data_IF_952194308762
#
_entry.id   IF_952194308762
#
_cell.length_a   1.000
_cell.length_b   1.000
_cell.length_c   1.000
_cell.angle_alpha   90.00
_cell.angle_beta   90.00
_cell.angle_gamma   90.00
#
_symmetry.space_group_name_H-M   'P 1'
#
loop_
_entity.id
_entity.type
_entity.pdbx_description
1 polymer ?
#
# COMPACT_ATOMS: atom_id res chain seq x y z
N UNK A 1 -45.01 -52.41 -13.29
CA UNK A 1 -43.23 -52.65 -13.27
C UNK A 1 -42.63 -50.65 -13.56
N UNK A 2 -43.59 -50.00 -14.21
CA UNK A 2 -42.85 -48.93 -14.39
C UNK A 2 -42.58 -47.65 -13.58
N UNK A 3 -42.34 -47.93 -11.96
CA UNK A 3 -42.28 -47.17 -10.94
C UNK A 3 -40.87 -47.60 -9.80
N UNK A 4 -40.48 -48.60 -10.74
CA UNK A 4 -38.68 -48.72 -10.26
C UNK A 4 -37.90 -48.57 -11.53
N UNK A 5 -38.55 -48.54 -12.88
CA UNK A 5 -37.87 -47.65 -13.60
C UNK A 5 -36.98 -46.56 -13.62
N UNK A 6 -38.12 -45.58 -13.32
CA UNK A 6 -38.08 -44.37 -12.98
C UNK A 6 -36.78 -43.65 -11.94
N UNK A 7 -36.62 -45.06 -10.95
CA UNK A 7 -35.49 -44.45 -9.90
C UNK A 7 -34.17 -44.86 -10.45
N UNK A 8 -34.02 -45.80 -11.55
CA UNK A 8 -32.57 -46.04 -11.66
C UNK A 8 -32.22 -45.08 -12.88
N UNK A 9 -33.23 -44.28 -14.28
CA UNK A 9 -33.04 -43.60 -14.98
C UNK A 9 -32.26 -42.13 -14.21
N UNK A 10 -33.11 -41.95 -13.16
CA UNK A 10 -32.56 -40.74 -12.06
C UNK A 10 -31.40 -40.47 -11.33
N UNK A 11 -31.01 -42.09 -11.13
CA UNK A 11 -29.61 -42.27 -10.27
C UNK A 11 -28.16 -42.44 -11.84
N UNK A 12 -29.04 -42.66 -13.37
CA UNK A 12 -27.93 -42.78 -14.20
C UNK A 12 -27.33 -41.31 -14.79
N UNK A 13 -28.64 -40.43 -14.54
CA UNK A 13 -28.45 -38.89 -15.11
C UNK A 13 -27.56 -38.27 -14.14
N UNK A 14 -27.60 -38.18 -12.58
CA UNK A 14 -26.49 -37.62 -11.79
C UNK A 14 -25.07 -38.44 -11.81
N UNK A 15 -24.73 -39.32 -12.36
CA UNK A 15 -23.05 -39.57 -12.92
C UNK A 15 -22.75 -39.11 -14.53
N UNK A 16 -23.46 -38.67 -15.23
CA UNK A 16 -23.15 -38.60 -16.19
C UNK A 16 -22.59 -36.68 -16.35
N UNK A 17 -23.12 -36.21 -15.26
CA UNK A 17 -22.98 -34.66 -15.29
C UNK A 17 -21.31 -34.34 -14.52
N UNK A 18 -20.97 -35.32 -13.92
CA UNK A 18 -19.52 -35.02 -13.34
C UNK A 18 -18.40 -34.94 -14.15
N UNK A 19 -18.35 -35.77 -15.28
CA UNK A 19 -17.64 -36.00 -16.50
C UNK A 19 -17.86 -34.86 -17.96
N UNK A 20 -17.98 -34.05 -17.71
CA UNK A 20 -18.05 -32.69 -18.88
C UNK A 20 -17.43 -31.27 -18.42
N UNK A 21 -16.25 -31.52 -17.24
CA UNK A 21 -15.21 -29.79 -17.74
C UNK A 21 -14.26 -29.97 -18.23
N UNK A 22 -14.33 -29.25 -19.61
CA UNK A 22 -12.91 -29.48 -20.19
C UNK A 22 -11.74 -28.67 -19.32
N UNK A 23 -10.95 -29.35 -18.89
CA UNK A 23 -9.64 -28.37 -18.57
C UNK A 23 -8.83 -28.21 -19.49
N UNK A 24 -9.01 -26.41 -19.52
CA UNK A 24 -7.60 -25.75 -20.63
C UNK A 24 -6.40 -26.44 -20.38
N UNK A 25 -6.22 -27.12 -21.12
CA UNK A 25 -4.56 -27.31 -21.67
C UNK A 25 -3.76 -26.08 -21.71
N UNK A 26 -2.97 -26.29 -20.52
CA UNK A 26 -2.10 -25.06 -20.13
C UNK A 26 -0.89 -25.46 -20.62
N UNK A 27 -0.33 -24.90 -21.95
CA UNK A 27 1.19 -25.27 -22.52
C UNK A 27 1.65 -24.64 -21.92
N UNK A 28 2.59 -24.65 -21.08
CA UNK A 28 3.79 -23.40 -20.89
C UNK A 28 4.68 -23.11 -21.94
N UNK A 29 4.84 -22.10 -22.00
CA UNK A 29 5.17 -20.83 -23.10
C UNK A 29 6.57 -20.90 -22.43
N UNK A 30 7.97 -21.74 -22.94
CA UNK A 30 8.85 -21.45 -22.70
C UNK A 30 9.98 -19.97 -23.42
N UNK A 31 9.45 -19.11 -23.16
CA UNK A 31 10.83 -17.85 -22.65
C UNK A 31 10.61 -16.93 -21.56
N UNK A 32 11.23 -17.09 -20.67
CA UNK A 32 11.30 -15.74 -19.34
C UNK A 32 11.49 -14.16 -19.92
N UNK A 33 10.39 -13.52 -20.07
CA UNK A 33 10.98 -12.25 -20.24
C UNK A 33 11.36 -11.81 -19.08
N UNK A 34 12.83 -11.42 -18.72
CA UNK A 34 13.47 -10.57 -17.39
C UNK A 34 12.86 -9.73 -17.50
N UNK A 35 12.23 -9.44 -16.34
CA UNK A 35 11.37 -8.63 -15.44
C UNK A 35 12.41 -8.10 -14.48
N UNK A 36 13.00 -6.77 -14.27
CA UNK A 36 13.72 -6.34 -13.07
C UNK A 36 13.15 -6.35 -11.87
N UNK A 37 13.76 -7.48 -10.90
CA UNK A 37 12.80 -8.05 -9.50
C UNK A 37 13.61 -7.04 -8.87
N UNK A 38 12.46 -6.31 -7.79
CA UNK A 38 12.52 -5.57 -7.14
C UNK A 38 12.36 -5.89 -5.49
N UNK A 39 11.61 -7.39 -5.69
CA UNK A 39 11.26 -8.07 -4.92
C UNK A 39 12.17 -8.15 -3.72
N UNK A 40 12.24 -8.07 -2.74
CA UNK A 40 13.48 -9.14 -1.36
C UNK A 40 13.14 -10.56 -1.91
N UNK A 41 14.37 -11.23 -1.70
CA UNK A 41 14.26 -12.43 -1.91
C UNK A 41 13.92 -13.36 -1.20
N UNK A 42 12.39 -13.85 -0.75
CA UNK A 42 11.72 -14.49 0.14
C UNK A 42 11.90 -15.86 -0.05
N UNK A 43 11.66 -16.39 -1.06
CA UNK A 43 11.27 -17.57 -1.52
C UNK A 43 12.77 -17.92 -2.66
N UNK A 44 13.47 -18.71 -2.14
CA UNK A 44 14.03 -19.12 -4.01
C UNK A 44 13.58 -19.64 -4.63
N UNK A 45 13.54 -19.17 -5.94
CA UNK A 45 12.83 -19.74 -7.48
C UNK A 45 13.47 -21.32 -7.57
N UNK A 46 12.67 -22.60 -6.89
CA UNK A 46 12.89 -23.62 -7.01
C UNK A 46 12.06 -24.03 -8.31
N UNK A 47 12.17 -24.68 -8.95
CA UNK A 47 11.93 -25.75 -10.24
C UNK A 47 11.51 -26.78 -9.62
N UNK A 48 10.05 -27.21 -10.47
CA UNK A 48 9.40 -28.37 -9.56
C UNK A 48 10.10 -29.92 -9.67
N UNK A 49 10.14 -30.28 -8.38
CA UNK A 49 10.68 -31.15 -7.38
C UNK A 49 9.97 -31.67 -7.19
N UNK A 50 8.53 -32.89 -7.95
CA UNK A 50 7.87 -33.30 -6.88
C UNK A 50 8.97 -34.67 -6.39
N UNK A 51 9.54 -34.80 -4.95
CA UNK A 51 9.79 -36.21 -4.52
C UNK A 51 10.05 -35.44 -2.84
N UNK A 52 8.79 -35.29 -2.06
CA UNK A 52 8.66 -35.83 -0.53
C UNK A 52 9.43 -36.60 0.22
N UNK A 53 10.73 -36.25 0.35
CA UNK A 53 11.85 -37.06 0.65
C UNK A 53 12.35 -36.54 2.08
N UNK A 54 12.51 -37.11 3.17
CA UNK A 54 13.38 -36.88 4.45
C UNK A 54 14.28 -35.76 4.09
N UNK A 55 14.80 -34.95 4.45
CA UNK A 55 16.07 -33.89 4.03
C UNK A 55 16.95 -35.03 4.64
N UNK A 56 18.20 -35.54 3.90
CA UNK A 56 18.72 -36.35 4.01
C UNK A 56 19.90 -35.88 4.93
N UNK A 57 20.35 -36.36 6.15
CA UNK A 57 20.69 -35.94 7.40
C UNK A 57 22.26 -35.79 6.75
N UNK A 58 22.64 -34.29 6.29
CA UNK A 58 23.40 -33.60 6.46
C UNK A 58 24.00 -32.99 7.77
N UNK A 59 25.03 -33.20 8.19
CA UNK A 59 25.73 -32.25 9.87
C UNK A 59 25.53 -30.85 9.26
N UNK A 60 25.17 -29.85 9.75
CA UNK A 60 25.52 -28.51 9.74
C UNK A 60 24.11 -27.42 9.82
N UNK A 61 23.04 -28.08 8.88
CA UNK A 61 22.26 -26.66 8.98
C UNK A 61 21.19 -26.56 10.14
N UNK A 62 21.05 -25.10 10.12
CA UNK A 62 19.72 -24.78 11.24
C UNK A 62 18.76 -25.82 11.41
N UNK A 63 18.04 -26.57 12.58
CA UNK A 63 17.00 -26.97 13.03
C UNK A 63 16.18 -25.81 13.95
N UNK A 64 14.91 -25.27 13.52
CA UNK A 64 13.98 -24.78 14.67
C UNK A 64 13.49 -26.12 15.40
N UNK A 65 13.46 -25.82 16.87
CA UNK A 65 12.20 -25.96 17.67
C UNK A 65 11.08 -26.69 17.51
N UNK A 66 10.55 -27.94 18.41
CA UNK A 66 9.09 -27.71 18.33
C UNK A 66 8.38 -26.80 18.45
N UNK A 67 9.31 -26.51 19.75
CA UNK A 67 8.82 -25.38 21.15
C UNK A 67 8.57 -23.56 19.95
N UNK A 68 9.54 -23.13 19.32
CA UNK A 68 10.07 -22.76 18.29
C UNK A 68 9.01 -22.40 17.31
N UNK A 69 8.43 -23.54 16.54
CA UNK A 69 7.49 -23.99 15.73
C UNK A 69 6.04 -23.89 16.13
N UNK A 70 6.05 -24.28 17.20
CA UNK A 70 4.67 -24.08 17.83
C UNK A 70 4.20 -22.82 18.27
N UNK A 71 5.29 -21.83 18.50
CA UNK A 71 5.07 -20.16 18.70
C UNK A 71 4.84 -19.72 17.61
N UNK A 72 5.38 -20.15 16.38
CA UNK A 72 5.14 -19.56 15.14
C UNK A 72 3.99 -20.12 14.51
N UNK A 73 3.13 -20.65 14.50
CA UNK A 73 2.20 -21.31 13.89
C UNK A 73 1.33 -20.72 14.62
N UNK A 74 1.39 -20.44 15.79
CA UNK A 74 0.36 -19.37 16.70
C UNK A 74 0.52 -17.92 16.74
N UNK A 75 1.84 -17.37 16.27
CA UNK A 75 1.83 -16.04 15.95
C UNK A 75 1.06 -16.19 14.46
N UNK A 76 1.59 -17.05 13.55
CA UNK A 76 1.18 -16.84 12.10
C UNK A 76 -0.27 -16.57 11.80
N UNK A 77 -0.90 -17.91 12.77
CA UNK A 77 -2.72 -17.54 12.41
C UNK A 77 -3.04 -16.72 13.71
N UNK A 78 -2.89 -16.41 14.47
CA UNK A 78 -2.99 -14.85 14.76
C UNK A 78 -3.03 -13.44 13.72
N UNK A 79 -2.00 -13.33 12.93
CA UNK A 79 -1.92 -12.90 12.35
C UNK A 79 -2.57 -12.83 11.10
N UNK A 80 -3.26 -14.26 10.59
CA UNK A 80 -4.07 -14.39 9.79
C UNK A 80 -5.40 -13.98 9.57
N UNK A 81 -5.72 -14.90 11.61
CA UNK A 81 -7.23 -13.99 12.12
C UNK A 81 -7.41 -12.69 12.14
N UNK A 82 -6.57 -12.01 12.87
CA UNK A 82 -6.31 -10.36 12.54
C UNK A 82 -6.84 -9.49 11.12
N UNK A 83 -6.12 -10.55 9.93
CA UNK A 83 -5.94 -9.21 9.44
C UNK A 83 -6.71 -9.87 8.37
N UNK A 84 -7.06 -11.28 7.70
CA UNK A 84 -7.57 -11.60 6.83
C UNK A 84 -8.67 -11.35 6.90
N UNK A 85 -9.93 -11.55 8.43
CA UNK A 85 -10.86 -11.23 7.64
C UNK A 85 -11.37 -9.84 7.27
N UNK A 86 -10.63 -9.23 7.66
CA UNK A 86 -11.35 -8.03 7.22
C UNK A 86 -10.11 -7.56 5.42
N UNK A 87 -9.71 -8.01 4.94
CA UNK A 87 -8.88 -8.60 3.62
C UNK A 87 -9.75 -8.81 3.23
N UNK A 88 -10.42 -9.88 3.39
CA UNK A 88 -11.99 -10.85 2.46
C UNK A 88 -12.85 -10.47 2.50
N UNK A 89 -13.15 -9.08 3.18
CA UNK A 89 -14.37 -8.24 3.04
C UNK A 89 -14.51 -7.47 2.07
N UNK A 90 -13.91 -7.31 1.59
CA UNK A 90 -13.34 -6.24 0.40
C UNK A 90 -14.15 -6.84 -0.44
N UNK A 91 -14.91 -6.76 -1.33
CA UNK A 91 -15.37 -6.84 -2.43
C UNK A 91 -14.15 -6.99 -3.52
N UNK A 92 -14.70 -7.69 -4.74
CA UNK A 92 -13.56 -8.31 -5.69
C UNK A 92 -12.08 -8.54 -5.17
N UNK A 93 -12.00 -9.81 -5.02
CA UNK A 93 -10.91 -10.67 -5.91
C UNK A 93 -9.64 -10.04 -4.89
N UNK A 94 -8.88 -9.03 -4.21
CA UNK A 94 -8.04 -8.49 -5.09
C UNK A 94 -7.17 -8.16 -3.02
N UNK A 95 -6.92 -9.04 -2.60
CA UNK A 95 -5.74 -8.86 -1.61
C UNK A 95 -4.72 -8.25 -2.75
N UNK A 96 -4.30 -7.10 -2.82
CA UNK A 96 -3.09 -6.04 -3.99
C UNK A 96 -1.75 -7.06 -3.63
N UNK A 97 -1.07 -7.50 -4.37
CA UNK A 97 0.18 -7.73 -4.56
C UNK A 97 1.14 -7.32 -2.64
N UNK A 98 0.42 -6.24 -3.02
CA UNK A 98 1.00 -5.40 -1.53
C UNK A 98 0.90 -6.06 -0.35
N UNK A 99 -0.80 -6.18 -0.33
CA UNK A 99 -1.38 -6.62 1.14
C UNK A 99 -0.87 -8.06 1.47
N UNK A 100 -0.73 -9.05 0.38
CA UNK A 100 0.07 -9.99 0.45
C UNK A 100 1.05 -9.70 0.78
N UNK A 101 2.20 -8.78 0.19
CA UNK A 101 3.57 -9.05 0.67
C UNK A 101 3.51 -8.21 2.44
N UNK A 102 2.96 -7.40 2.38
CA UNK A 102 2.56 -6.84 4.12
C UNK A 102 2.32 -7.91 5.01
N UNK A 103 1.23 -9.14 4.95
CA UNK A 103 1.16 -10.05 5.65
C UNK A 103 2.42 -10.72 5.76
N UNK A 104 2.90 -11.20 4.94
CA UNK A 104 3.95 -11.96 4.59
C UNK A 104 5.53 -11.52 5.06
N UNK A 105 5.37 -9.67 5.74
CA UNK A 105 6.26 -9.37 6.09
C UNK A 105 6.30 -9.81 7.65
N UNK A 106 4.92 -9.17 7.73
CA UNK A 106 4.67 -9.43 9.12
C UNK A 106 4.86 -10.61 9.74
N UNK A 107 4.15 -11.83 9.06
CA UNK A 107 4.69 -13.13 9.69
C UNK A 107 6.19 -13.65 9.69
N UNK A 108 7.10 -12.86 8.70
CA UNK A 108 8.04 -13.33 9.08
C UNK A 108 8.73 -12.21 10.21
N UNK A 109 8.72 -10.89 10.60
CA UNK A 109 8.86 -10.54 11.66
C UNK A 109 8.25 -11.55 13.18
N UNK A 110 7.14 -12.25 12.82
CA UNK A 110 7.24 -12.86 13.94
C UNK A 110 7.89 -14.43 13.96
N UNK A 111 8.35 -14.88 13.08
CA UNK A 111 9.65 -15.62 12.99
C UNK A 111 10.88 -15.14 13.67
N UNK A 112 11.40 -13.82 13.06
CA UNK A 112 12.36 -13.06 13.93
C UNK A 112 11.98 -13.17 15.59
N UNK A 113 11.06 -12.77 15.49
CA UNK A 113 11.21 -12.32 17.17
C UNK A 113 10.79 -13.53 18.29
N UNK A 114 11.13 -15.03 17.15
CA UNK A 114 10.97 -15.69 18.14
C UNK A 114 11.85 -16.69 17.83
N UNK A 115 12.78 -16.90 16.73
CA UNK A 115 14.05 -17.50 16.41
C UNK A 115 15.17 -16.77 16.79
N UNK A 116 15.36 -15.68 16.28
CA UNK A 116 15.99 -14.00 16.44
C UNK A 116 16.48 -14.28 14.64
N UNK A 117 16.71 -13.35 14.65
CA UNK A 117 17.01 -12.53 13.12
C UNK A 117 17.65 -13.39 12.42
N UNK A 118 19.18 -13.75 12.98
CA UNK A 118 20.34 -14.45 12.85
C UNK A 118 19.65 -16.10 12.06
N UNK A 119 18.50 -16.31 13.22
CA UNK A 119 18.05 -17.77 12.99
C UNK A 119 17.40 -17.74 12.09
N UNK A 120 16.60 -16.72 11.74
CA UNK A 120 15.29 -16.69 10.92
C UNK A 120 16.08 -16.39 9.52
N UNK A 121 17.12 -15.64 9.46
CA UNK A 121 17.87 -15.11 8.34
C UNK A 121 18.65 -16.83 7.25
N UNK A 122 19.04 -17.74 8.33
CA UNK A 122 19.73 -18.68 8.10
C UNK A 122 17.72 -20.21 7.26
N UNK A 123 16.90 -19.58 8.29
CA UNK A 123 16.07 -20.62 8.09
C UNK A 123 15.92 -20.29 6.04
N UNK A 124 15.73 -19.02 5.65
CA UNK A 124 15.25 -18.08 4.54
C UNK A 124 16.57 -18.60 3.78
N UNK A 125 17.67 -18.38 3.80
CA UNK A 125 18.95 -18.51 3.10
C UNK A 125 20.01 -19.64 2.43
N UNK A 126 19.12 -21.07 3.62
CA UNK A 126 19.63 -22.16 3.31
C UNK A 126 18.41 -22.98 3.16
N UNK A 127 19.04 -23.41 1.79
CA UNK A 127 17.61 -24.44 1.67
C UNK A 127 17.47 -25.42 2.69
N UNK A 128 18.29 -26.10 2.89
CA UNK A 128 18.40 -27.42 3.46
C UNK A 128 17.46 -27.33 5.45
N UNK A 129 17.60 -26.15 5.58
CA UNK A 129 17.48 -25.54 6.90
C UNK A 129 15.38 -24.75 6.66
N UNK A 130 15.18 -24.32 5.15
CA UNK A 130 14.10 -23.71 4.88
C UNK A 130 13.26 -25.22 4.91
N UNK A 131 13.89 -26.30 4.04
CA UNK A 131 13.09 -27.89 3.87
C UNK A 131 12.70 -28.71 4.95
N UNK A 132 13.57 -28.15 5.88
CA UNK A 132 13.43 -29.11 7.43
C UNK A 132 12.42 -27.73 8.07
N UNK A 133 12.49 -26.58 7.93
CA UNK A 133 11.13 -25.62 8.69
C UNK A 133 9.96 -26.09 7.89
N UNK A 134 9.95 -26.30 6.60
CA UNK A 134 8.62 -26.55 5.98
C UNK A 134 7.69 -28.08 6.04
N UNK A 135 8.72 -28.89 6.96
CA UNK A 135 8.70 -30.22 7.06
C UNK A 135 8.25 -30.11 7.94
N UNK A 136 8.79 -29.19 8.99
CA UNK A 136 7.95 -29.32 10.50
C UNK A 136 6.85 -28.01 10.81
N UNK A 137 6.45 -27.14 9.86
CA UNK A 137 5.63 -26.82 9.79
C UNK A 137 4.23 -27.47 9.27
N UNK A 138 4.69 -28.09 8.08
CA UNK A 138 3.66 -29.41 8.05
C UNK A 138 2.86 -30.13 8.76
N UNK A 139 4.27 -30.79 9.77
CA UNK A 139 3.70 -31.54 10.94
C UNK A 139 2.57 -31.20 12.15
N UNK A 140 2.91 -30.17 12.68
CA UNK A 140 2.13 -29.24 13.52
C UNK A 140 1.51 -28.18 12.90
N UNK A 141 1.11 -27.62 11.70
CA UNK A 141 -0.17 -26.82 11.32
C UNK A 141 -1.48 -27.20 12.05
N UNK A 142 -2.16 -26.24 12.59
CA UNK A 142 -3.42 -25.83 12.87
C UNK A 142 -3.87 -24.97 12.78
N UNK A 143 -5.28 -24.50 13.46
CA UNK A 143 -5.80 -23.37 13.16
C UNK A 143 -6.34 -23.09 14.68
N UNK A 144 -5.60 -23.23 15.90
CA UNK A 144 -5.48 -22.60 16.48
C UNK A 144 -5.22 -21.08 16.37
N UNK A 145 -6.00 -20.43 16.90
CA UNK A 145 -5.58 -18.90 17.66
C UNK A 145 -5.45 -18.22 18.91
N UNK A 146 -5.18 -17.64 19.63
CA UNK A 146 -4.86 -16.91 20.67
C UNK A 146 -4.54 -15.69 20.73
N UNK A 147 -4.96 -14.74 20.75
CA UNK A 147 -5.20 -13.59 20.62
C UNK A 147 -5.85 -12.61 21.41
N UNK A 148 -5.95 -11.59 22.12
CA UNK A 148 -6.43 -10.77 22.40
C UNK A 148 -7.21 -9.37 22.05
N UNK A 149 -8.34 -8.92 21.99
CA UNK A 149 -8.94 -7.95 21.42
C UNK A 149 -8.21 -6.72 21.10
N UNK A 150 -7.49 -6.55 22.57
CA UNK A 150 -6.65 -5.36 22.24
C UNK A 150 -5.28 -5.50 21.23
N UNK A 151 -4.41 -6.85 21.10
CA UNK A 151 -3.11 -7.58 20.60
C UNK A 151 -3.78 -7.23 18.95
N UNK A 152 -5.34 -7.74 18.40
CA UNK A 152 -5.77 -7.83 17.44
C UNK A 152 -5.65 -6.41 16.67
N UNK A 153 -5.88 -5.46 17.50
CA UNK A 153 -6.28 -3.68 17.02
C UNK A 153 -4.68 -2.60 16.61
N UNK A 154 -3.74 -3.41 17.77
CA UNK A 154 -2.91 -3.20 17.68
C UNK A 154 -1.84 -3.89 16.51
N UNK A 155 -2.27 -4.89 16.33
CA UNK A 155 -1.63 -5.76 14.50
C UNK A 155 -2.41 -4.60 13.44
N UNK A 156 -3.49 -4.42 13.69
CA UNK A 156 -4.14 -3.26 12.53
C UNK A 156 -3.96 -2.32 12.44
N UNK A 157 -3.49 -1.72 13.32
CA UNK A 157 -2.99 -0.14 13.95
C UNK A 157 -1.62 -0.44 13.01
N UNK A 158 -0.83 -1.29 13.32
CA UNK A 158 0.50 -1.62 12.64
C UNK A 158 0.75 -1.39 11.36
N UNK A 159 -0.81 -2.58 10.64
CA UNK A 159 -0.50 -2.91 9.39
C UNK A 159 -0.53 -1.83 8.68
N UNK A 160 -2.23 -1.06 9.09
CA UNK A 160 -2.65 0.08 8.48
C UNK A 160 -1.70 1.44 8.41
N UNK A 161 -0.58 1.41 9.34
CA UNK A 161 0.38 2.72 9.41
C UNK A 161 1.33 1.95 8.32
N UNK A 162 1.78 1.02 8.14
CA UNK A 162 2.96 0.38 6.96
C UNK A 162 2.24 0.40 5.66
N UNK A 163 1.23 -0.26 5.49
CA UNK A 163 0.66 -0.05 4.29
C UNK A 163 0.34 1.64 3.66
N UNK A 164 0.04 2.25 4.57
CA UNK A 164 0.40 3.80 4.03
C UNK A 164 1.59 4.21 3.77
N UNK A 165 2.63 3.93 4.40
CA UNK A 165 4.11 4.51 4.34
C UNK A 165 4.54 3.96 3.02
N UNK A 166 4.21 2.14 2.69
CA UNK A 166 4.38 1.89 1.39
C UNK A 166 3.67 2.36 0.07
N UNK A 167 2.37 2.61 0.53
CA UNK A 167 2.11 3.45 -0.76
C UNK A 167 2.62 4.74 -1.11
N UNK A 168 2.91 5.24 0.09
CA UNK A 168 3.83 6.77 -0.03
C UNK A 168 4.76 6.14 -0.84
N UNK A 169 5.60 5.27 -0.44
CA UNK A 169 7.00 4.90 -1.26
C UNK A 169 6.79 4.80 -2.44
N UNK A 170 5.81 3.99 -2.74
CA UNK A 170 5.55 3.34 -4.12
C UNK A 170 4.78 4.79 -5.31
N UNK A 171 4.30 5.69 -5.01
CA UNK A 171 3.71 6.87 -5.49
C UNK A 171 2.22 5.87 -5.55
N UNK A 172 1.84 5.27 -5.31
CA UNK A 172 0.23 4.72 -5.33
C UNK A 172 -0.80 4.92 -4.15
N UNK A 173 -0.40 6.51 -3.70
CA UNK A 173 -1.10 7.45 -2.72
C UNK A 173 -1.80 7.70 -3.32
N UNK A 174 -3.35 7.29 -3.82
CA UNK A 174 -4.41 7.93 -4.25
C UNK A 174 -4.31 8.82 -3.54
N UNK A 175 -4.32 10.31 -4.62
CA UNK A 175 -4.57 11.50 -3.61
C UNK A 175 -6.14 11.34 -3.67
N UNK A 176 -6.70 11.15 -2.93
CA UNK A 176 -7.90 10.54 -1.95
C UNK A 176 -7.61 11.25 -0.75
N UNK A 177 -7.16 12.45 -0.87
CA UNK A 177 -7.43 13.62 0.31
C UNK A 177 -8.08 15.29 -0.58
N UNK A 178 -9.40 15.23 -0.82
CA UNK A 178 -9.94 16.28 -1.97
C UNK A 178 -8.57 16.60 -2.73
N UNK A 179 -8.33 16.80 -3.97
CA UNK A 179 -7.71 18.17 -4.49
C UNK A 179 -9.11 18.84 -4.89
N UNK A 180 -9.89 18.72 -4.75
CA UNK A 180 -11.47 19.59 -4.74
C UNK A 180 -11.08 20.66 -3.51
N UNK A 181 -11.29 20.16 -2.22
CA UNK A 181 -11.18 20.55 -0.90
C UNK A 181 -9.94 21.69 -0.98
N UNK A 182 -9.13 21.44 -1.16
CA UNK A 182 -7.64 22.38 -1.01
C UNK A 182 -7.76 23.38 -2.38
N UNK A 183 -8.41 23.08 -3.19
CA UNK A 183 -8.94 23.80 -4.27
C UNK A 183 -9.64 24.54 -3.75
N UNK A 184 -10.63 24.38 -3.42
CA UNK A 184 -11.80 25.20 -2.77
C UNK A 184 -11.27 26.21 -1.50
N UNK A 185 -10.24 25.68 -0.89
CA UNK A 185 -10.05 26.49 0.38
C UNK A 185 -9.05 27.64 -0.47
N UNK A 186 -8.03 26.71 -1.28
CA UNK A 186 -6.77 28.10 -2.03
C UNK A 186 -7.69 29.36 -2.57
N UNK A 187 -9.00 29.04 -3.34
CA UNK A 187 -9.53 29.54 -4.06
C UNK A 187 -10.19 31.14 -3.02
N UNK A 188 -11.09 30.12 -1.71
CA UNK A 188 -11.37 31.29 -0.99
C UNK A 188 -10.67 31.76 0.22
N UNK A 189 -9.33 31.55 0.10
CA UNK A 189 -8.28 32.34 0.84
C UNK A 189 -7.59 33.31 -0.53
N UNK A 190 -7.68 33.01 -1.37
CA UNK A 190 -7.32 34.08 -3.04
C UNK A 190 -8.66 34.92 -3.26
N UNK A 191 -9.62 34.63 -2.63
CA UNK A 191 -11.12 35.82 -2.65
C UNK A 191 -11.02 36.47 -1.64
N UNK A 192 -10.48 36.18 -0.20
CA UNK A 192 -10.35 37.05 0.69
C UNK A 192 -9.67 38.21 0.74
N UNK A 193 -7.74 37.73 0.14
CA UNK A 193 -7.03 38.22 0.08
C UNK A 193 -7.42 39.53 -0.85
N UNK A 194 -7.87 39.68 -1.79
CA UNK A 194 -8.29 40.17 -3.21
C UNK A 194 -9.70 41.13 -2.53
N UNK A 195 -10.31 40.55 -1.84
CA UNK A 195 -11.41 41.50 -1.10
C UNK A 195 -10.51 42.74 -0.34
N UNK A 196 -9.56 42.19 0.74
CA UNK A 196 -8.82 42.87 1.80
C UNK A 196 -8.11 43.84 1.11
N UNK A 197 -6.94 43.44 0.11
CA UNK A 197 -6.67 44.58 -0.73
C UNK A 197 -7.72 45.98 -1.30
N UNK A 198 -8.65 45.31 -1.93
CA UNK A 198 -9.65 46.38 -2.46
C UNK A 198 -10.22 47.02 -1.57
N UNK A 199 -10.17 46.93 -0.23
CA UNK A 199 -10.66 47.53 1.13
C UNK A 199 -9.57 48.69 1.23
N UNK A 200 -8.32 48.41 1.73
CA UNK A 200 -7.15 48.99 2.04
C UNK A 200 -6.99 49.62 0.54
N UNK A 201 -7.41 49.94 -0.44
CA UNK A 201 -7.22 50.40 -1.57
C UNK A 201 -8.27 51.88 -1.70
N UNK A 202 -9.59 51.29 -1.08
CA UNK A 202 -10.45 52.50 -1.22
C UNK A 202 -10.48 52.87 0.00
N UNK A 203 -10.07 53.18 1.14
CA UNK A 203 -9.53 53.83 2.22
C UNK A 203 -8.49 54.22 2.28
N UNK A 204 -7.39 53.84 1.23
CA UNK A 204 -6.50 54.93 0.81
C UNK A 204 -7.02 56.24 -0.07
N UNK A 205 -7.92 55.45 -0.85
CA UNK A 205 -8.23 56.57 -1.55
C UNK A 205 -9.08 57.51 -1.02
N UNK A 206 -9.86 57.29 -0.09
CA UNK A 206 -10.93 57.67 0.65
C UNK A 206 -10.00 59.05 1.92
N UNK A 207 -8.72 58.72 2.27
CA UNK A 207 -7.78 59.18 3.12
C UNK A 207 -7.19 59.93 2.18
N UNK A 208 -6.90 60.28 0.68
CA UNK A 208 -6.05 60.90 0.09
C UNK A 208 -7.42 61.87 -0.39
N UNK A 209 -8.74 62.05 -0.68
CA UNK A 209 -9.68 62.50 -1.00
C UNK A 209 -10.55 63.25 0.44
N UNK A 210 -9.80 62.76 1.44
CA UNK A 210 -10.12 63.67 3.24
C UNK A 210 -9.05 64.67 3.10
N UNK A 211 -7.83 64.12 3.04
CA UNK A 211 -6.59 64.83 3.20
C UNK A 211 -6.60 66.43 1.71
N UNK A 212 -6.75 66.03 0.33
CA UNK A 212 -7.27 67.26 -0.41
C UNK A 212 -8.10 68.05 -0.56
N UNK A 213 -9.79 67.49 0.34
CA UNK A 213 -10.42 68.16 0.79
C UNK A 213 -10.06 69.29 1.94
N UNK A 214 -9.34 68.66 2.53
CA UNK A 214 -8.91 69.74 3.79
C UNK A 214 -8.02 70.36 3.33
N UNK A 215 -6.95 69.96 2.68
CA UNK A 215 -5.88 71.16 1.95
C UNK A 215 -6.70 72.42 1.09
N UNK A 216 -7.54 72.07 0.65
CA UNK A 216 -8.71 73.25 -0.13
C UNK A 216 -8.91 73.88 0.52
N UNK A 217 -9.84 73.40 1.92
CA UNK A 217 -10.35 74.18 2.86
C UNK A 217 -9.15 74.89 3.68
N UNK A 218 -8.22 74.75 3.92
CA UNK A 218 -6.99 75.54 4.67
C UNK A 218 -6.63 76.34 3.39
N UNK A 219 -6.64 76.37 2.12
CA UNK A 219 -5.78 77.37 0.97
C UNK A 219 -4.57 76.70 0.93
N UNK A 220 -4.11 75.61 0.79
CA UNK A 220 -2.46 74.97 0.89
C UNK A 220 -2.71 74.52 -0.26
N UNK A 221 -1.93 75.11 -0.87
CA UNK A 221 -1.05 74.34 -2.73
C UNK A 221 -0.94 73.60 -2.38
N UNK A 222 -1.28 73.08 -4.08
CA UNK A 222 -0.99 71.16 -4.38
C UNK A 222 0.29 70.92 -4.18
N UNK A 223 0.93 69.28 -3.81
CA UNK A 223 2.06 69.52 -3.82
C UNK A 223 2.92 68.96 -4.98
N UNK A 224 3.93 69.77 -5.35
CA UNK A 224 4.20 69.46 -7.17
C UNK A 224 4.73 67.73 -6.88
N UNK A 225 4.45 67.23 -8.09
CA UNK A 225 4.99 65.50 -8.64
C UNK A 225 6.55 66.31 -8.80
N UNK A 226 7.51 65.11 -7.88
CA UNK A 226 8.71 65.17 -8.38
C UNK A 226 9.04 63.93 -8.84
N UNK A 227 9.22 63.51 -10.43
CA UNK A 227 9.35 62.47 -11.07
C UNK A 227 10.66 61.88 -9.99
N UNK A 228 10.46 60.29 -9.90
CA UNK A 228 11.71 59.56 -9.24
C UNK A 228 12.90 59.80 -10.02
N UNK A 229 13.90 60.45 -10.10
CA UNK A 229 15.02 60.31 -11.22
C UNK A 229 15.58 58.93 -11.04
N UNK A 230 16.28 58.47 -11.94
CA UNK A 230 16.18 56.80 -12.06
C UNK A 230 15.91 55.59 -12.16
N UNK A 231 14.76 55.91 -13.15
CA UNK A 231 14.75 54.67 -13.76
C UNK A 231 15.04 54.45 -15.17
N UNK A 232 16.62 54.09 -15.88
CA UNK A 232 16.63 53.82 -17.02
C UNK A 232 15.59 52.81 -17.74
N UNK A 233 14.71 52.90 -18.00
CA UNK A 233 13.87 52.51 -19.10
C UNK A 233 14.86 52.00 -20.49
N UNK A 234 15.72 50.65 -20.05
CA UNK A 234 16.39 49.68 -21.53
C UNK A 234 15.06 49.90 -22.49
N UNK A 235 15.80 50.35 -23.91
CA UNK A 235 14.20 50.73 -24.97
C UNK A 235 15.28 49.75 -26.16
N UNK A 236 15.83 48.82 -25.33
CA UNK A 236 16.21 47.62 -26.69
C UNK A 236 15.01 46.78 -26.66
N UNK A 237 14.09 46.82 -28.18
CA UNK A 237 12.97 46.32 -28.29
C UNK A 237 13.43 44.60 -28.31
N UNK A 238 13.03 43.39 -28.03
CA UNK A 238 12.89 42.38 -27.91
C UNK A 238 13.36 41.45 -28.99
N UNK A 239 13.04 41.87 -30.20
CA UNK A 239 13.99 41.73 -31.18
C UNK A 239 14.89 41.64 -31.81
N UNK A 240 15.61 42.83 -31.52
CA UNK A 240 17.12 42.55 -32.05
C UNK A 240 18.03 42.09 -30.54
N UNK A 241 17.95 40.77 -30.07
CA UNK A 241 18.64 39.41 -29.94
C UNK A 241 18.29 38.10 -30.53
N UNK A 242 18.86 38.45 -32.15
CA UNK A 242 19.06 37.64 -32.79
C UNK A 242 20.25 37.58 -33.68
#
# INVERSE_FOLDING_TARGET
MLKKLCIVFALFSLTACVAYYPYPDYQPRSKPISKPSYDPPLAPSFETQTQRSYPKEKKGYYKISTEHMNKFIQAKNNVEYCLLPELGQQEDARLTALEKHLVKAIIHEQLENIVGKSSAKVIYDDPDAYGYFEFKYQQLKHDLTNIRESECRQLKERYNQRFKDLKRQRGLENRSGHPIERRIQDQQQAIEDKIRDQQMSIERKMREQQEAMERKILGQPEPMYKPKRDISIDWSHPLDRW
#
